data_IF_760644715423
#
_entry.id   IF_760644715423
#
_cell.length_a   1.000
_cell.length_b   1.000
_cell.length_c   1.000
_cell.angle_alpha   90.00
_cell.angle_beta   90.00
_cell.angle_gamma   90.00
#
_symmetry.space_group_name_H-M   'P 1'
#
loop_
_entity.id
_entity.type
_entity.pdbx_description
1 polymer ?
#
# COMPACT_ATOMS: atom_id res chain seq x y z
N UNK A 1 6.23 -10.14 -7.45
CA UNK A 1 5.65 -9.00 -6.69
C UNK A 1 4.48 -9.83 -6.12
N UNK A 2 4.39 -9.54 -4.98
CA UNK A 2 3.47 -10.25 -4.32
C UNK A 2 1.77 -9.22 -3.60
N UNK A 3 1.14 -9.30 -4.14
CA UNK A 3 -0.16 -9.10 -3.37
C UNK A 3 -0.68 -9.98 -2.27
N UNK A 4 -0.97 -8.65 -1.10
CA UNK A 4 -1.15 -9.57 0.25
C UNK A 4 -2.21 -7.98 0.93
N UNK A 5 -2.77 -8.44 1.88
CA UNK A 5 -4.25 -7.93 2.64
C UNK A 5 -2.83 -6.94 3.69
N UNK A 6 -3.13 -5.97 4.16
CA UNK A 6 -2.71 -5.07 4.65
C UNK A 6 -3.57 -5.60 6.02
N UNK A 7 -1.38 -5.57 7.16
CA UNK A 7 -1.84 -6.25 8.64
C UNK A 7 -1.81 -4.92 9.50
N UNK A 8 -1.49 -3.68 8.91
CA UNK A 8 -1.59 -2.43 9.86
C UNK A 8 -0.24 -2.56 10.80
N UNK A 9 0.56 -3.33 10.24
CA UNK A 9 2.27 -3.37 10.58
C UNK A 9 3.57 -2.99 9.38
N UNK A 10 2.41 -2.41 8.67
CA UNK A 10 3.47 -1.70 7.34
C UNK A 10 4.01 0.11 7.68
N UNK A 11 4.96 0.00 7.02
CA UNK A 11 5.49 1.38 7.38
C UNK A 11 4.91 2.40 7.22
N UNK A 12 4.01 2.48 6.11
CA UNK A 12 2.64 3.87 5.93
C UNK A 12 1.41 3.42 6.83
N UNK A 13 1.08 2.68 7.34
CA UNK A 13 0.16 2.21 8.40
C UNK A 13 0.24 3.68 9.59
N UNK A 14 -1.22 4.09 9.67
CA UNK A 14 -1.29 5.18 10.48
C UNK A 14 -2.40 4.77 11.89
N UNK A 15 -2.79 6.07 12.27
CA UNK A 15 -4.14 5.47 13.07
C UNK A 15 -5.22 5.30 12.67
N UNK A 16 -5.37 5.58 11.40
CA UNK A 16 -6.58 5.56 10.32
C UNK A 16 -6.19 4.09 9.90
N UNK A 17 -6.12 3.25 9.64
CA UNK A 17 -5.41 1.73 9.50
C UNK A 17 -6.60 1.72 9.86
N UNK A 18 -7.54 0.50 9.02
CA UNK A 18 -8.42 0.02 9.73
C UNK A 18 -8.42 -1.92 9.45
N UNK A 19 -8.57 -2.69 9.89
CA UNK A 19 -8.81 -4.81 9.53
C UNK A 19 -9.89 -4.61 7.83
N UNK A 20 -9.60 -5.61 7.20
CA UNK A 20 -10.52 -5.99 6.37
C UNK A 20 -10.18 -5.59 5.24
N UNK A 21 -9.30 -4.95 4.76
CA UNK A 21 -8.51 -4.34 3.47
C UNK A 21 -9.32 -2.95 2.83
N UNK A 22 -9.72 -1.94 3.78
CA UNK A 22 -10.49 -1.17 2.91
C UNK A 22 -9.85 0.00 3.82
N UNK A 23 -9.69 1.37 2.78
CA UNK A 23 -9.74 2.23 3.70
C UNK A 23 -10.18 2.84 4.70
N UNK A 24 -10.03 3.84 5.42
CA UNK A 24 -11.50 4.42 6.39
C UNK A 24 -12.52 5.09 5.86
N UNK A 25 -12.36 5.37 4.28
CA UNK A 25 -13.34 5.82 3.50
C UNK A 25 -13.99 4.74 2.65
N UNK A 26 -13.67 3.76 2.95
CA UNK A 26 -14.50 2.42 2.23
C UNK A 26 -13.77 2.00 1.24
N UNK A 27 -12.52 2.53 0.60
CA UNK A 27 -12.08 2.06 -0.99
C UNK A 27 -11.12 0.60 -0.44
N UNK A 28 -11.23 -0.34 -1.25
CA UNK A 28 -10.37 -1.49 -0.94
C UNK A 28 -9.40 -1.07 -0.87
N UNK A 29 -8.32 -1.70 -0.31
CA UNK A 29 -6.44 -1.14 -0.60
C UNK A 29 -6.17 -2.90 0.01
N UNK A 30 -4.79 -2.91 -0.90
CA UNK A 30 -4.08 -4.00 -0.67
C UNK A 30 -2.18 -3.22 -1.01
N UNK A 31 -1.58 -4.33 -0.38
CA UNK A 31 -0.03 -3.83 0.20
C UNK A 31 0.49 -5.20 -1.09
N UNK A 32 1.57 -4.24 -1.36
CA UNK A 32 2.67 -5.34 -2.29
C UNK A 32 4.09 -5.06 -2.08
N UNK A 33 5.25 -5.76 -2.64
CA UNK A 33 6.25 -5.56 -2.33
C UNK A 33 6.98 -4.39 -2.95
N UNK A 34 7.86 -3.75 -2.80
CA UNK A 34 8.68 -2.67 -3.18
C UNK A 34 9.30 -2.97 -4.33
N UNK A 35 8.72 -1.86 -5.26
CA UNK A 35 8.92 -1.38 -6.80
C UNK A 35 10.78 -1.65 -6.81
N UNK A 36 11.28 -2.38 -7.25
CA UNK A 36 12.94 -2.25 -7.70
C UNK A 36 12.78 -0.82 -8.05
N UNK A 37 13.52 0.14 -7.92
CA UNK A 37 14.06 2.01 -8.34
C UNK A 37 14.56 1.79 -9.75
N UNK A 38 15.06 0.46 -10.32
CA UNK A 38 15.62 0.94 -11.23
C UNK A 38 14.23 0.71 -12.31
N UNK A 39 13.27 -0.23 -12.11
CA UNK A 39 12.13 -0.03 -13.15
C UNK A 39 10.71 0.95 -12.55
N UNK A 40 11.50 1.72 -11.54
CA UNK A 40 10.52 3.00 -11.86
C UNK A 40 11.00 4.21 -12.45
N UNK A 41 9.93 4.51 -13.39
CA UNK A 41 10.35 5.68 -14.26
C UNK A 41 9.64 6.79 -13.73
N UNK A 42 10.31 7.85 -13.02
CA UNK A 42 9.80 9.16 -13.02
C UNK A 42 9.92 9.69 -13.44
N UNK A 43 8.61 10.52 -14.54
CA UNK A 43 8.50 11.57 -15.13
C UNK A 43 7.74 12.93 -14.01
N UNK A 44 8.58 13.59 -14.58
CA UNK A 44 8.34 14.98 -14.26
C UNK A 44 7.82 15.96 -15.64
N UNK A 45 6.08 16.36 -15.20
CA UNK A 45 5.68 17.69 -15.66
C UNK A 45 6.08 18.99 -15.55
#
# INVERSE_FOLDING_TARGET
MNLRMPSGNEEGANSYWLPGGFTMGAIPEAVVDPIPKERARVRFY
#
